data_IF_229945974479
#
_entry.id   IF_229945974479
#
_cell.length_a   1.000
_cell.length_b   1.000
_cell.length_c   1.000
_cell.angle_alpha   90.00
_cell.angle_beta   90.00
_cell.angle_gamma   90.00
#
_symmetry.space_group_name_H-M   'P 1'
#
loop_
_entity.id
_entity.type
_entity.pdbx_description
1 polymer ?
#
# COMPACT_ATOMS: atom_id res chain seq x y z
N UNK A 1 10.39 -10.91 10.88
CA UNK A 1 11.05 -10.25 9.41
C UNK A 1 10.87 -8.76 9.01
N UNK A 2 12.02 -8.01 9.93
CA UNK A 2 11.78 -6.76 9.07
C UNK A 2 12.26 -6.96 7.53
N UNK A 3 11.55 -6.48 6.28
CA UNK A 3 12.25 -6.42 5.13
C UNK A 3 13.72 -5.54 5.46
N UNK A 4 14.23 -6.28 4.79
CA UNK A 4 16.02 -5.83 4.23
C UNK A 4 15.83 -4.37 3.24
N UNK A 5 16.56 -4.02 3.57
CA UNK A 5 16.74 -2.60 2.70
C UNK A 5 16.75 -2.98 1.91
N UNK A 6 17.37 -4.43 0.84
CA UNK A 6 17.44 -4.38 0.14
C UNK A 6 16.09 -5.18 -0.91
N UNK A 7 15.16 -5.14 -0.10
CA UNK A 7 13.96 -5.40 -0.56
C UNK A 7 13.31 -4.32 -0.95
N UNK A 8 13.49 -2.93 -0.63
CA UNK A 8 13.10 -1.85 -0.98
C UNK A 8 13.84 -1.22 -2.34
N UNK A 9 14.77 -1.68 -2.66
CA UNK A 9 15.76 -1.82 -3.94
C UNK A 9 15.05 -2.04 -5.13
N UNK A 10 13.91 -2.72 -5.44
CA UNK A 10 13.62 -3.15 -6.33
C UNK A 10 12.34 -2.64 -6.81
N UNK A 11 12.18 -1.13 -6.26
CA UNK A 11 11.20 -0.38 -6.78
C UNK A 11 11.14 0.05 -8.16
N UNK A 12 9.73 0.04 -8.60
CA UNK A 12 9.78 -0.21 -10.17
C UNK A 12 10.50 1.54 -11.12
N UNK A 13 9.81 2.39 -9.77
CA UNK A 13 10.50 3.92 -10.40
C UNK A 13 11.33 5.03 -9.29
N UNK A 14 12.35 4.68 -9.79
CA UNK A 14 13.63 5.00 -9.17
C UNK A 14 14.27 6.16 -8.99
N UNK A 15 13.64 7.04 -10.17
CA UNK A 15 13.91 8.57 -10.75
C UNK A 15 13.15 9.50 -9.96
N UNK A 16 13.66 10.56 -8.95
CA UNK A 16 12.68 11.44 -8.16
C UNK A 16 12.19 12.44 -9.22
N UNK A 17 13.11 12.29 -10.58
CA UNK A 17 12.97 13.69 -11.22
C UNK A 17 11.57 13.49 -12.27
N UNK A 18 10.92 12.12 -12.50
CA UNK A 18 10.26 11.29 -13.15
C UNK A 18 9.08 10.89 -12.21
N UNK A 19 7.92 11.67 -11.77
CA UNK A 19 7.10 11.38 -11.28
C UNK A 19 5.99 10.50 -12.14
N UNK A 20 5.73 8.86 -11.95
CA UNK A 20 4.86 8.36 -12.62
C UNK A 20 3.30 8.78 -12.41
N UNK A 21 2.57 8.73 -13.50
CA UNK A 21 1.05 8.97 -13.97
C UNK A 21 0.33 7.43 -12.82
N UNK A 22 -0.59 8.18 -12.27
CA UNK A 22 -1.12 7.18 -11.07
C UNK A 22 -1.91 5.74 -11.84
N UNK A 23 -2.24 5.76 -13.43
CA UNK A 23 -2.47 4.51 -13.72
C UNK A 23 -1.32 3.80 -14.30
N UNK A 24 0.13 4.22 -14.34
CA UNK A 24 1.38 3.66 -14.82
C UNK A 24 1.72 2.84 -14.73
N UNK A 25 1.37 2.23 -13.21
CA UNK A 25 2.16 0.79 -12.86
C UNK A 25 1.07 -0.51 -13.60
N UNK A 26 -0.23 0.18 -14.04
CA UNK A 26 -1.12 -0.64 -14.52
C UNK A 26 -0.65 -1.37 -16.05
N UNK A 27 0.47 -0.20 -16.99
CA UNK A 27 0.92 -0.61 -18.16
C UNK A 27 2.58 -1.44 -17.53
N UNK A 28 3.02 -0.99 -16.77
CA UNK A 28 4.39 -0.74 -16.77
C UNK A 28 4.77 -2.33 -16.19
N UNK A 29 3.92 -3.06 -14.97
CA UNK A 29 3.71 -4.54 -14.72
C UNK A 29 3.24 -5.13 -15.29
N UNK A 30 4.08 -6.71 -15.14
CA UNK A 30 3.82 -7.61 -15.32
C UNK A 30 1.77 -7.68 -15.71
N UNK A 31 0.72 -8.24 -16.71
CA UNK A 31 -0.44 -8.32 -16.13
C UNK A 31 -0.63 -9.13 -15.00
N UNK A 32 -0.36 -9.62 -14.06
CA UNK A 32 -0.67 -10.27 -13.34
C UNK A 32 -0.98 -9.64 -12.27
N UNK A 33 0.64 -8.35 -12.25
CA UNK A 33 0.45 -7.75 -11.02
C UNK A 33 0.08 -6.61 -11.08
N UNK A 34 -0.24 -6.34 -12.49
CA UNK A 34 -0.78 -4.62 -13.18
C UNK A 34 -2.46 -5.27 -12.42
N UNK A 35 -3.09 -6.73 -12.79
CA UNK A 35 -4.20 -6.91 -12.15
C UNK A 35 -4.91 -6.44 -10.83
N UNK A 36 -3.21 -7.31 -9.79
CA UNK A 36 -3.48 -6.92 -8.48
C UNK A 36 -3.27 -5.52 -7.44
N UNK A 37 -2.15 -4.60 -8.64
CA UNK A 37 -2.13 -3.12 -8.26
C UNK A 37 -3.90 -2.64 -8.64
N UNK A 38 -4.67 -2.87 -9.87
CA UNK A 38 -5.61 -2.16 -10.29
C UNK A 38 -6.79 -2.59 -9.22
N UNK A 39 -6.91 -3.85 -8.31
CA UNK A 39 -7.91 -4.14 -7.51
C UNK A 39 -7.88 -3.61 -6.41
N UNK A 40 -5.99 -3.65 -5.93
CA UNK A 40 -6.30 -2.83 -4.57
C UNK A 40 -6.31 -1.42 -4.38
N UNK A 41 -6.02 -1.16 -5.48
CA UNK A 41 -6.34 0.75 -5.56
C UNK A 41 -7.63 0.95 -5.69
N UNK A 42 -8.09 0.40 -6.77
CA UNK A 42 -9.52 0.12 -6.85
C UNK A 42 -10.14 -0.11 -5.49
N UNK A 43 -10.25 -0.70 -4.29
CA UNK A 43 -10.87 -0.79 -3.14
C UNK A 43 -10.46 0.07 -2.54
N UNK A 44 -8.67 0.01 -2.52
CA UNK A 44 -8.55 1.53 -1.29
C UNK A 44 -9.38 3.42 -2.01
N UNK A 45 -9.66 3.39 -3.18
CA UNK A 45 -10.35 4.45 -3.62
C UNK A 45 -11.54 4.40 -3.41
N UNK A 46 -12.36 3.15 -2.75
CA UNK A 46 -13.79 2.66 -2.82
C UNK A 46 -14.25 3.19 -1.34
N UNK A 47 -13.26 3.17 -0.69
CA UNK A 47 -13.43 4.30 0.90
C UNK A 47 -13.85 5.19 0.65
N UNK A 48 -14.70 5.38 1.93
CA UNK A 48 -15.66 7.20 2.36
C UNK A 48 -14.09 7.81 2.33
N UNK A 49 -14.16 8.65 1.57
CA UNK A 49 -13.32 10.12 1.94
C UNK A 49 -11.75 9.50 1.51
N UNK A 50 -11.24 8.41 1.11
CA UNK A 50 -9.81 8.28 1.12
C UNK A 50 -9.48 8.86 0.01
N UNK A 51 -8.62 10.21 -0.13
CA UNK A 51 -7.56 10.49 -1.16
C UNK A 51 -6.42 9.79 -1.46
N UNK A 52 -5.90 9.60 -2.89
CA UNK A 52 -4.78 9.24 -3.40
C UNK A 52 -3.79 9.90 -3.90
N UNK A 53 -2.93 9.66 -3.47
CA UNK A 53 -1.43 11.00 -3.94
C UNK A 53 0.09 9.99 -4.25
N UNK A 54 0.14 10.07 -5.71
CA UNK A 54 1.50 9.65 -5.65
C UNK A 54 2.71 10.54 -5.27
N UNK A 55 3.84 9.94 -4.29
CA UNK A 55 4.16 10.82 -3.87
C UNK A 55 5.78 10.26 -3.91
N UNK A 56 6.75 11.09 -3.18
CA UNK A 56 8.34 10.61 -3.81
C UNK A 56 8.67 10.40 -2.32
N UNK A 57 8.69 9.74 -1.67
CA UNK A 57 9.17 9.03 -0.17
C UNK A 57 10.68 8.51 -0.01
N UNK A 58 11.73 9.37 -0.51
CA UNK A 58 12.54 9.14 -0.32
C UNK A 58 13.59 8.23 -1.14
N UNK A 59 14.80 7.77 -0.99
CA UNK A 59 16.40 7.01 -1.51
C UNK A 59 15.90 5.18 -1.18
N UNK A 60 14.89 5.18 0.31
CA UNK A 60 14.02 3.56 0.69
C UNK A 60 12.86 3.45 -0.03
N UNK A 61 11.88 4.02 0.15
CA UNK A 61 10.49 4.11 -0.19
C UNK A 61 10.43 4.32 -1.83
N UNK A 62 11.26 5.58 -2.40
CA UNK A 62 10.90 5.80 -3.71
C UNK A 62 9.62 6.90 -4.16
N UNK A 63 8.74 6.14 -5.20
CA UNK A 63 7.54 6.84 -5.58
C UNK A 63 6.64 5.49 -4.96
N UNK A 64 5.63 6.09 -4.31
CA UNK A 64 4.76 5.36 -4.07
C UNK A 64 2.85 5.87 -4.35
N UNK A 65 2.33 5.28 -4.12
CA UNK A 65 0.80 5.69 -3.87
C UNK A 65 -0.02 5.64 -2.67
N UNK A 66 0.08 6.39 -2.06
CA UNK A 66 -0.35 7.07 -0.85
C UNK A 66 -1.57 6.93 -0.81
N UNK A 67 -2.46 6.59 0.67
CA UNK A 67 -3.77 6.69 0.75
C UNK A 67 -4.02 7.40 2.04
N UNK A 68 -5.11 8.05 1.97
CA UNK A 68 -5.19 8.90 3.60
C UNK A 68 -7.03 9.27 3.79
N UNK A 69 -6.93 9.49 4.76
CA UNK A 69 -8.68 9.83 4.76
C UNK A 69 -8.31 11.02 6.00
N UNK A 70 -8.93 12.25 5.72
CA UNK A 70 -9.19 13.60 6.80
C UNK A 70 -7.29 13.88 7.91
N UNK A 71 -6.59 13.54 6.68
CA UNK A 71 -5.54 14.18 7.10
C UNK A 71 -4.28 12.66 7.71
N UNK A 72 -5.12 11.63 7.69
CA UNK A 72 -4.28 10.90 8.17
C UNK A 72 -4.07 9.45 7.64
N UNK A 73 -2.83 9.14 7.37
CA UNK A 73 -2.17 8.12 6.39
C UNK A 73 -2.94 6.86 6.46
N UNK A 74 -2.94 5.85 5.92
CA UNK A 74 -3.89 4.45 6.03
C UNK A 74 -2.85 3.76 5.23
N UNK A 75 -2.12 4.11 4.28
CA UNK A 75 -1.25 2.94 3.73
C UNK A 75 -1.06 3.50 2.28
N UNK A 76 -0.02 2.41 1.85
CA UNK A 76 0.86 2.95 0.89
C UNK A 76 0.83 1.50 -0.50
N UNK A 77 0.69 1.54 -1.47
CA UNK A 77 1.39 0.99 -2.54
C UNK A 77 2.46 1.39 -3.25
N UNK A 78 3.21 0.30 -3.40
CA UNK A 78 4.29 -0.09 -3.81
C UNK A 78 4.24 -1.11 -4.90
N UNK A 79 4.44 -0.08 -6.40
CA UNK A 79 5.23 -1.04 -7.44
C UNK A 79 6.36 -1.65 -7.43
N UNK A 80 6.98 -3.02 -7.55
CA UNK A 80 7.98 -3.34 -7.33
C UNK A 80 8.23 -3.41 -8.44
N UNK A 81 9.31 -3.95 -9.05
CA UNK A 81 9.92 -4.78 -10.26
C UNK A 81 9.11 -6.01 -10.50
N UNK A 82 9.60 -6.63 -9.40
CA UNK A 82 8.52 -7.66 -9.18
C UNK A 82 7.04 -8.28 -8.74
N UNK A 83 6.41 -7.09 -8.46
CA UNK A 83 4.98 -6.97 -8.41
C UNK A 83 4.38 -5.90 -7.48
N UNK A 84 3.78 -5.75 -6.80
CA UNK A 84 2.97 -4.63 -5.78
C UNK A 84 3.47 -5.56 -4.30
N UNK A 85 3.34 -4.50 -3.35
CA UNK A 85 4.04 -4.74 -2.02
C UNK A 85 2.67 -3.51 -1.47
N UNK A 86 2.36 -3.61 -0.20
CA UNK A 86 1.33 -3.13 0.64
C UNK A 86 2.02 -2.45 1.98
N UNK A 87 1.75 -1.59 2.25
CA UNK A 87 2.56 -0.67 3.77
C UNK A 87 1.33 -0.23 4.50
N UNK A 88 0.68 -0.84 5.36
CA UNK A 88 -0.47 -0.10 6.52
C UNK A 88 0.14 0.62 7.16
N UNK A 89 -0.52 1.67 7.67
CA UNK A 89 0.19 2.58 9.00
C UNK A 89 -0.92 2.26 10.25
N UNK A 90 -0.94 1.56 11.05
CA UNK A 90 -1.61 1.40 12.58
C UNK A 90 -1.51 2.34 13.52
N UNK A 91 -2.49 2.73 14.06
CA UNK A 91 -1.99 3.45 15.56
C UNK A 91 -2.00 2.72 16.54
N UNK A 92 -1.31 3.07 17.38
CA UNK A 92 -1.28 2.53 18.93
C UNK A 92 -2.20 1.05 19.19
N UNK A 93 -3.65 1.39 19.35
CA UNK A 93 -4.41 1.06 19.41
C UNK A 93 -4.29 -0.50 18.41
N UNK A 94 -4.61 -0.87 17.31
CA UNK A 94 -4.89 -1.42 16.31
C UNK A 94 -3.13 -2.19 16.21
N UNK A 95 -2.26 -1.44 16.55
CA UNK A 95 -0.94 -2.66 17.03
C UNK A 95 -0.94 -3.38 18.15
N UNK A 96 -1.40 -2.82 19.39
CA UNK A 96 -2.00 -3.48 20.62
C UNK A 96 -2.80 -4.90 19.94
N UNK A 97 -3.43 -4.77 19.74
CA UNK A 97 -4.98 -5.66 18.94
C UNK A 97 -4.31 -6.19 18.38
N UNK A 98 -3.70 -6.56 16.99
CA UNK A 98 -2.79 -7.16 16.19
C UNK A 98 -2.02 -7.85 17.45
N UNK A 99 -0.94 -7.33 17.77
CA UNK A 99 0.27 -8.30 18.83
C UNK A 99 -0.71 -8.92 20.20
N UNK A 100 -1.73 -8.94 20.40
CA UNK A 100 -2.69 -9.83 21.42
C UNK A 100 -3.19 -10.69 20.59
N UNK A 101 -4.01 -10.66 19.15
CA UNK A 101 -4.49 -11.89 18.56
C UNK A 101 -3.52 -12.97 17.78
N UNK A 102 -1.77 -12.33 17.76
CA UNK A 102 -1.10 -13.15 17.41
C UNK A 102 -1.15 -13.30 15.83
N UNK A 103 -1.44 -12.05 15.44
CA UNK A 103 -1.32 -11.99 14.03
C UNK A 103 -2.72 -12.41 13.34
N UNK A 104 -3.82 -13.18 14.02
CA UNK A 104 -4.72 -13.48 13.08
C UNK A 104 -5.79 -12.59 13.46
N UNK A 105 -6.99 -12.71 12.19
CA UNK A 105 -7.98 -11.91 12.12
C UNK A 105 -9.06 -11.73 13.69
N UNK A 106 -9.72 -11.46 14.51
CA UNK A 106 -10.44 -11.62 15.35
C UNK A 106 -12.05 -11.94 14.41
N UNK A 107 -12.33 -13.62 15.06
CA UNK A 107 -13.21 -14.03 14.50
C UNK A 107 -14.32 -13.18 14.48
N UNK A 108 -15.16 -12.43 13.68
CA UNK A 108 -16.01 -11.31 13.31
C UNK A 108 -17.41 -12.41 13.76
N UNK A 109 -18.15 -12.46 14.66
CA UNK A 109 -19.16 -13.37 14.80
C UNK A 109 -20.49 -12.13 14.60
N UNK A 110 -20.78 -12.44 13.21
CA UNK A 110 -21.95 -11.65 13.05
C UNK A 110 -22.86 -12.31 13.84
N UNK A 111 -23.80 -11.57 14.73
CA UNK A 111 -25.11 -11.99 15.52
C UNK A 111 -25.67 -11.73 14.18
N UNK A 112 -26.65 -12.79 14.28
CA UNK A 112 -27.77 -12.57 13.53
C UNK A 112 -28.74 -11.45 14.33
N UNK A 113 -29.66 -10.85 13.04
CA UNK A 113 -30.20 -9.71 13.34
C UNK A 113 -31.90 -10.70 13.64
#
# INVERSE_FOLDING_TARGET
NKPSTDYWANHLYMSPRQRPKPDQPARDLSPRAAQRFKKAREELRSLRHVTEQVVYLGTTWKWVWMYEVGGRKLGYLHPMQSGVSGTFVLSAPEEQEISATNGLPRVIKCSPA
#
